data_IF_902368215081
#
_entry.id   IF_902368215081
#
_cell.length_a   1.000
_cell.length_b   1.000
_cell.length_c   1.000
_cell.angle_alpha   90.00
_cell.angle_beta   90.00
_cell.angle_gamma   90.00
#
_symmetry.space_group_name_H-M   'P 1'
#
loop_
_entity.id
_entity.type
_entity.pdbx_description
1 polymer ?
#
# COMPACT_ATOMS: atom_id res chain seq x y z
N UNK A 1 6.40 49.60 -22.49
CA UNK A 1 5.62 48.23 -22.27
C UNK A 1 6.02 47.24 -21.49
N UNK A 2 5.83 47.16 -20.63
CA UNK A 2 6.93 46.10 -20.01
C UNK A 2 5.97 44.71 -19.42
N UNK A 3 5.92 43.66 -19.87
CA UNK A 3 5.57 42.40 -19.75
C UNK A 3 6.12 41.83 -18.18
N UNK A 4 5.47 41.81 -17.57
CA UNK A 4 5.55 40.54 -16.08
C UNK A 4 5.33 39.31 -16.32
N UNK A 5 6.15 38.18 -17.05
CA UNK A 5 5.93 36.78 -16.65
C UNK A 5 6.10 36.80 -15.49
N UNK A 6 4.43 36.09 -14.87
CA UNK A 6 4.20 35.85 -13.73
C UNK A 6 4.52 34.59 -13.68
N UNK A 7 5.01 33.62 -13.51
CA UNK A 7 5.48 32.07 -13.42
C UNK A 7 4.99 31.92 -11.57
N UNK A 8 3.88 31.18 -12.19
CA UNK A 8 3.02 30.50 -11.40
C UNK A 8 3.83 28.95 -10.54
N UNK A 9 4.49 28.66 -9.59
CA UNK A 9 4.65 27.32 -9.33
C UNK A 9 3.50 26.99 -8.44
N UNK A 10 2.82 26.26 -9.46
CA UNK A 10 1.96 25.28 -8.59
C UNK A 10 2.36 24.24 -7.92
N UNK A 11 2.65 24.44 -6.46
CA UNK A 11 3.45 23.29 -5.77
C UNK A 11 2.14 22.36 -5.11
N UNK A 12 2.43 21.24 -6.20
CA UNK A 12 1.58 20.02 -5.66
C UNK A 12 1.33 19.70 -4.30
N UNK A 13 0.66 20.44 -2.70
CA UNK A 13 0.60 19.85 -2.11
C UNK A 13 0.51 18.40 -1.95
N UNK A 14 1.12 17.59 -1.54
CA UNK A 14 1.59 16.47 -1.52
C UNK A 14 1.36 16.25 0.32
N UNK A 15 -0.07 15.92 0.33
CA UNK A 15 -0.78 16.06 1.60
C UNK A 15 -0.37 14.57 1.82
N UNK A 16 0.87 15.19 3.02
CA UNK A 16 1.34 14.14 4.20
C UNK A 16 -0.10 13.69 5.58
N UNK A 17 -0.47 12.93 5.33
CA UNK A 17 -1.61 12.95 6.69
C UNK A 17 -0.46 12.29 7.56
N UNK A 18 -0.66 13.16 8.54
CA UNK A 18 0.42 12.32 9.93
C UNK A 18 0.25 11.56 10.32
N UNK A 19 1.15 10.71 10.46
CA UNK A 19 0.60 9.14 11.18
C UNK A 19 0.35 9.72 12.80
N UNK A 20 -1.10 9.56 13.14
CA UNK A 20 -1.64 9.79 14.15
C UNK A 20 -1.83 8.25 15.11
N UNK A 21 -0.22 8.06 16.25
CA UNK A 21 -0.30 7.78 17.08
C UNK A 21 -1.37 6.14 17.26
N UNK A 22 -2.23 5.97 18.68
CA UNK A 22 -2.88 5.03 18.54
C UNK A 22 -3.84 4.54 17.64
N UNK A 23 -4.49 5.21 17.06
CA UNK A 23 -5.59 5.70 16.17
C UNK A 23 -5.04 5.24 14.74
N UNK A 24 -3.82 4.42 14.32
CA UNK A 24 -3.52 4.43 13.03
C UNK A 24 -3.11 2.80 13.46
N UNK A 25 -3.59 2.15 12.20
CA UNK A 25 -3.19 0.94 11.87
C UNK A 25 -2.50 0.99 10.21
N UNK A 26 -1.77 -0.07 10.19
CA UNK A 26 -1.17 -0.91 8.77
C UNK A 26 -2.43 -1.32 8.49
N UNK A 27 -3.12 -1.99 7.21
CA UNK A 27 -3.45 -2.78 6.41
C UNK A 27 -2.72 -2.92 5.05
N UNK A 28 -2.69 -4.84 5.29
CA UNK A 28 -1.98 -5.14 4.47
C UNK A 28 -3.45 -6.41 3.83
N UNK A 29 -3.39 -5.84 2.19
CA UNK A 29 -4.63 -6.29 1.39
C UNK A 29 -3.80 -7.18 0.53
N UNK A 30 -4.29 -8.63 0.90
CA UNK A 30 -4.69 -9.69 0.03
C UNK A 30 -2.88 -10.34 -0.61
N UNK A 31 -1.73 -9.32 0.53
CA UNK A 31 -0.76 -10.60 0.58
C UNK A 31 -0.12 -11.54 0.56
N UNK A 32 -0.93 -12.62 -0.46
CA UNK A 32 -1.24 -14.07 -0.52
C UNK A 32 -0.85 -14.66 -1.65
N UNK A 33 -0.08 -16.23 -1.86
CA UNK A 33 0.61 -16.23 -2.71
C UNK A 33 0.28 -16.42 -4.34
N UNK A 34 -1.24 -16.35 -4.42
CA UNK A 34 -1.85 -16.27 -5.44
C UNK A 34 -1.64 -15.55 -6.18
N UNK A 35 -0.91 -13.80 -5.65
CA UNK A 35 -1.22 -12.65 -6.42
C UNK A 35 0.58 -12.73 -6.30
N UNK A 36 1.10 -12.65 -5.64
CA UNK A 36 2.59 -12.28 -5.27
C UNK A 36 3.66 -13.26 -5.78
N UNK A 37 3.19 -14.76 -5.62
CA UNK A 37 4.44 -15.70 -6.76
C UNK A 37 3.90 -15.63 -8.27
N UNK A 38 5.07 -16.02 -9.46
CA UNK A 38 4.88 -15.63 -10.49
C UNK A 38 3.57 -17.19 -11.11
N UNK A 39 3.89 -17.97 -10.24
CA UNK A 39 2.35 -19.54 -10.39
C UNK A 39 1.56 -19.26 -9.36
N UNK A 40 1.70 -17.71 -9.25
CA UNK A 40 0.77 -17.68 -8.45
C UNK A 40 -1.26 -17.48 -9.15
N UNK A 41 -2.51 -18.05 -8.96
CA UNK A 41 -3.89 -18.03 -9.51
C UNK A 41 -4.47 -17.14 -10.57
N UNK A 42 -3.71 -15.70 -9.89
CA UNK A 42 -3.62 -13.99 -10.36
C UNK A 42 -2.31 -13.39 -9.77
N UNK A 43 -1.15 -13.57 -10.85
CA UNK A 43 -0.32 -12.99 -10.71
C UNK A 43 0.00 -11.58 -10.93
N UNK A 44 0.23 -10.97 -10.22
CA UNK A 44 0.26 -9.51 -10.34
C UNK A 44 1.87 -9.14 -11.12
N UNK A 45 1.98 -7.73 -11.33
CA UNK A 45 3.69 -7.39 -12.38
C UNK A 45 4.41 -7.98 -11.34
N UNK A 46 5.28 -8.65 -11.73
CA UNK A 46 6.75 -9.48 -11.31
C UNK A 46 7.34 -8.93 -10.66
N UNK A 47 7.90 -8.06 -11.23
CA UNK A 47 8.81 -6.48 -11.83
C UNK A 47 8.67 -5.65 -10.44
N UNK A 48 7.26 -5.83 -9.72
CA UNK A 48 6.83 -4.60 -9.04
C UNK A 48 6.72 -5.59 -7.30
N UNK A 49 6.55 -7.27 -7.13
CA UNK A 49 6.65 -8.14 -5.95
C UNK A 49 8.32 -7.90 -5.22
N UNK A 50 9.04 -7.93 -5.15
CA UNK A 50 10.44 -7.36 -4.52
C UNK A 50 10.40 -6.23 -3.72
N UNK A 51 9.94 -5.34 -4.47
CA UNK A 51 10.01 -3.91 -4.29
C UNK A 51 8.85 -3.62 -3.29
N UNK A 52 7.86 -4.39 -3.55
CA UNK A 52 6.51 -4.00 -2.67
C UNK A 52 6.77 -4.52 -1.22
N UNK A 53 7.51 -5.83 -1.01
CA UNK A 53 7.88 -7.13 -0.54
C UNK A 53 8.27 -5.85 0.95
N UNK A 54 10.16 -5.53 -0.32
CA UNK A 54 10.54 -4.89 0.87
C UNK A 54 10.15 -3.52 1.40
N UNK A 55 9.38 -2.65 0.92
CA UNK A 55 8.54 -1.71 1.11
C UNK A 55 7.70 -1.83 2.41
N UNK A 56 7.09 -2.81 2.53
CA UNK A 56 5.99 -3.56 3.09
C UNK A 56 6.79 -3.89 4.96
N UNK A 57 7.49 -4.68 4.45
CA UNK A 57 8.48 -5.03 5.46
C UNK A 57 8.82 -3.90 6.31
N UNK A 58 9.48 -2.90 5.99
CA UNK A 58 9.83 -1.86 6.19
C UNK A 58 8.80 -1.05 7.42
N UNK A 59 7.53 -0.75 6.58
CA UNK A 59 6.42 -0.17 7.12
C UNK A 59 5.84 -1.49 8.35
N UNK A 60 6.30 -2.74 8.77
CA UNK A 60 5.87 -3.39 9.46
C UNK A 60 7.11 -3.82 10.78
N UNK A 61 8.12 -3.55 10.47
CA UNK A 61 9.10 -2.78 11.01
C UNK A 61 8.72 -1.92 11.83
N UNK A 62 8.94 -0.32 11.29
CA UNK A 62 8.36 0.56 11.78
C UNK A 62 6.89 0.39 12.85
N UNK A 63 6.20 -0.33 12.28
CA UNK A 63 4.30 -0.09 12.84
C UNK A 63 4.99 -0.81 14.25
N UNK A 64 5.70 -2.31 14.03
CA UNK A 64 6.22 -2.75 15.98
C UNK A 64 6.92 -2.11 16.76
N UNK A 65 7.80 -0.93 16.01
CA UNK A 65 8.40 -0.49 17.06
C UNK A 65 7.53 0.69 18.10
N UNK A 66 6.58 0.78 17.89
CA UNK A 66 4.86 1.40 18.16
C UNK A 66 4.11 0.73 19.19
N UNK A 67 3.25 0.76 19.32
CA UNK A 67 1.83 0.07 19.79
C UNK A 67 0.58 0.27 18.59
N UNK A 68 1.24 -0.07 17.64
CA UNK A 68 0.13 0.51 15.66
C UNK A 68 -0.31 -0.98 15.82
N UNK A 69 -1.42 -1.18 15.09
CA UNK A 69 -1.73 -2.34 14.79
C UNK A 69 -1.83 -2.93 13.28
N UNK A 70 -1.18 -4.04 13.18
CA UNK A 70 -0.58 -4.37 11.31
C UNK A 70 -1.82 -5.50 11.37
N UNK A 71 -2.63 -5.02 10.72
CA UNK A 71 -4.03 -6.27 9.98
C UNK A 71 -3.66 -6.61 8.19
N UNK A 72 -3.52 -7.91 8.70
CA UNK A 72 -3.64 -8.55 7.10
C UNK A 72 -5.43 -8.87 7.01
N UNK A 73 -5.22 -8.67 5.96
CA UNK A 73 -6.63 -9.01 5.03
C UNK A 73 -6.25 -10.39 3.54
N UNK A 74 -7.38 -11.29 3.43
CA UNK A 74 -7.07 -12.44 2.85
C UNK A 74 -8.07 -12.48 1.68
N UNK A 75 -8.30 -12.50 0.44
CA UNK A 75 -9.49 -12.97 -0.34
C UNK A 75 -9.52 -14.40 0.18
N UNK A 76 -10.41 -14.96 0.37
CA UNK A 76 -11.16 -16.30 0.40
C UNK A 76 -12.23 -16.30 -0.30
N UNK A 77 -12.11 -17.18 -1.16
CA UNK A 77 -13.77 -17.97 -1.68
C UNK A 77 -14.29 -19.17 -1.19
N UNK A 78 -15.49 -18.83 -0.43
CA UNK A 78 -15.98 -20.35 0.01
C UNK A 78 -16.22 -21.60 -1.33
N UNK A 79 -16.20 -22.41 -1.35
CA UNK A 79 -16.35 -23.44 -2.21
C UNK A 79 -17.84 -23.49 -1.92
N UNK A 80 -18.67 -23.10 -1.17
CA UNK A 80 -19.86 -23.24 -1.14
C UNK A 80 -20.64 -22.15 -1.36
N UNK A 81 -19.89 -20.43 -1.66
CA UNK A 81 -20.69 -19.62 -2.55
C UNK A 81 -20.25 -19.52 -4.00
N UNK A 82 -21.16 -19.69 -4.93
CA UNK A 82 -21.32 -19.60 -6.35
C UNK A 82 -20.59 -18.52 -6.57
N UNK A 83 -20.27 -18.62 -7.25
CA UNK A 83 -18.99 -17.08 -7.89
C UNK A 83 -20.14 -16.68 -9.20
N UNK A 84 -20.91 -15.36 -8.69
CA UNK A 84 -22.03 -14.93 -9.66
C UNK A 84 -21.14 -13.64 -10.86
#
# INVERSE_FOLDING_TARGET
MACVLALGVSACIKQRMPVRGPLTALVLLNYQVDYLRVDGRMPVAQDQVGGLIKATNKMIAAMRQRPMPVIYTMNEFSPFEPIR
#
